data_IF_262958656715
#
_entry.id   IF_262958656715
#
_cell.length_a   1.000
_cell.length_b   1.000
_cell.length_c   1.000
_cell.angle_alpha   90.00
_cell.angle_beta   90.00
_cell.angle_gamma   90.00
#
_symmetry.space_group_name_H-M   'P 1'
#
loop_
_entity.id
_entity.type
_entity.pdbx_description
1 polymer ?
#
# COMPACT_ATOMS: atom_id res chain seq x y z
N UNK A 1 26.28 4.82 -2.25
CA UNK A 1 26.16 4.07 -3.22
C UNK A 1 25.12 2.99 -3.49
N UNK A 2 24.79 3.24 -4.84
CA UNK A 2 23.78 2.51 -5.50
C UNK A 2 24.37 0.77 -5.72
N UNK A 3 23.85 -0.01 -4.93
CA UNK A 3 24.59 -1.12 -4.96
C UNK A 3 23.93 -1.76 -6.30
N UNK A 4 25.13 -2.52 -7.21
CA UNK A 4 24.54 -2.89 -8.62
C UNK A 4 23.26 -3.94 -8.06
N UNK A 5 23.58 -5.03 -7.10
CA UNK A 5 22.02 -5.42 -6.62
C UNK A 5 21.05 -4.72 -6.31
N UNK A 6 20.90 -3.48 -6.15
CA UNK A 6 19.61 -3.25 -6.01
C UNK A 6 19.04 -2.66 -7.69
N UNK A 7 20.21 -2.31 -8.46
CA UNK A 7 19.72 -1.76 -9.66
C UNK A 7 18.63 -2.95 -10.46
N UNK A 8 19.83 -4.08 -10.28
CA UNK A 8 18.92 -5.23 -10.73
C UNK A 8 17.64 -5.75 -10.67
N UNK A 9 17.60 -6.03 -8.95
CA UNK A 9 16.27 -5.52 -8.35
C UNK A 9 14.95 -5.03 -8.67
N UNK A 10 15.28 -3.68 -9.33
CA UNK A 10 14.57 -3.01 -9.72
C UNK A 10 14.27 -3.21 -11.26
N UNK A 11 14.62 -3.77 -12.45
CA UNK A 11 14.81 -4.18 -13.11
C UNK A 11 13.88 -5.37 -13.70
N UNK A 12 14.20 -6.54 -12.67
CA UNK A 12 13.64 -7.93 -12.16
C UNK A 12 12.08 -6.83 -12.30
N UNK A 13 11.93 -6.14 -11.32
CA UNK A 13 10.35 -5.91 -11.07
C UNK A 13 9.69 -4.94 -12.19
N UNK A 14 10.56 -4.59 -12.93
CA UNK A 14 9.63 -3.94 -13.69
C UNK A 14 9.54 -4.76 -15.48
N UNK A 15 10.42 -5.90 -15.33
CA UNK A 15 9.94 -6.74 -16.72
C UNK A 15 8.84 -7.52 -16.31
N UNK A 16 9.15 -8.17 -14.98
CA UNK A 16 8.02 -8.74 -14.31
C UNK A 16 6.46 -7.95 -14.98
N UNK A 17 6.49 -6.51 -13.65
CA UNK A 17 4.98 -5.29 -13.93
C UNK A 17 4.96 -5.52 -15.50
N UNK A 18 5.48 -5.40 -16.21
CA UNK A 18 5.72 -5.18 -18.02
C UNK A 18 4.76 -7.13 -18.10
N UNK A 19 5.18 -8.11 -18.21
CA UNK A 19 5.06 -9.09 -18.75
C UNK A 19 3.54 -9.12 -18.27
N UNK A 20 3.27 -9.00 -16.90
CA UNK A 20 1.84 -9.04 -15.89
C UNK A 20 0.74 -7.88 -16.98
N UNK A 21 1.40 -6.92 -17.24
CA UNK A 21 1.09 -5.52 -18.47
C UNK A 21 0.29 -6.86 -19.52
N UNK A 22 1.38 -6.76 -20.41
CA UNK A 22 1.33 -7.38 -21.74
C UNK A 22 -0.09 -8.75 -21.37
N UNK A 23 0.31 -9.45 -20.48
CA UNK A 23 -0.84 -10.79 -20.25
C UNK A 23 -2.16 -10.07 -20.21
N UNK A 24 -2.23 -8.98 -19.09
CA UNK A 24 -3.63 -8.69 -19.14
C UNK A 24 -4.29 -8.22 -20.25
N UNK A 25 -3.45 -6.69 -20.82
CA UNK A 25 -3.39 -6.26 -22.36
C UNK A 25 -4.10 -7.01 -23.09
N UNK A 26 -3.58 -8.26 -23.31
CA UNK A 26 -3.29 -9.30 -24.35
C UNK A 26 -4.84 -9.64 -24.94
N UNK A 27 -6.16 -9.28 -24.08
CA UNK A 27 -7.58 -9.75 -24.59
C UNK A 27 -8.35 -9.03 -24.13
N UNK A 28 -8.09 -7.72 -23.63
CA UNK A 28 -8.71 -6.37 -23.30
C UNK A 28 -9.54 -6.01 -24.82
N UNK A 29 -10.62 -6.45 -24.37
CA UNK A 29 -12.05 -5.83 -25.69
C UNK A 29 -11.43 -4.24 -25.74
N UNK A 30 -11.36 -3.55 -26.81
CA UNK A 30 -11.45 -1.91 -27.24
C UNK A 30 -12.89 -1.48 -26.82
N UNK A 31 -13.55 -1.07 -25.45
CA UNK A 31 -14.92 -0.75 -25.56
C UNK A 31 -14.75 0.66 -26.27
N UNK A 32 -15.20 1.20 -27.44
CA UNK A 32 -16.13 1.94 -27.58
C UNK A 32 -16.59 3.29 -27.03
N UNK A 33 -15.48 4.57 -26.67
CA UNK A 33 -16.30 5.58 -26.07
C UNK A 33 -16.12 5.36 -24.55
N UNK A 34 -15.37 6.29 -23.86
CA UNK A 34 -15.54 6.38 -22.49
C UNK A 34 -16.42 7.13 -22.35
N UNK A 35 -17.66 6.45 -21.67
CA UNK A 35 -18.91 7.40 -21.20
C UNK A 35 -18.81 7.65 -19.97
N UNK A 36 -18.60 8.88 -19.91
CA UNK A 36 -18.47 9.40 -18.34
C UNK A 36 -19.94 9.07 -17.81
N UNK A 37 -19.55 8.92 -16.77
CA UNK A 37 -21.08 8.11 -15.87
C UNK A 37 -21.43 7.19 -15.91
N UNK A 38 -21.27 6.06 -16.44
CA UNK A 38 -21.43 5.10 -16.74
C UNK A 38 -19.89 3.84 -16.07
N UNK A 39 -19.67 3.90 -15.32
CA UNK A 39 -18.81 3.11 -14.59
C UNK A 39 -19.13 1.39 -14.04
N UNK A 40 -18.84 0.49 -14.93
CA UNK A 40 -19.13 -0.80 -14.55
C UNK A 40 -19.23 -1.16 -13.09
N UNK A 41 -19.63 -1.90 -12.50
CA UNK A 41 -19.41 -2.55 -10.93
C UNK A 41 -18.65 -3.23 -10.75
N UNK A 42 -17.96 -3.89 -12.14
CA UNK A 42 -16.61 -4.58 -11.85
C UNK A 42 -15.00 -3.97 -11.51
N UNK A 43 -15.77 -2.87 -12.45
CA UNK A 43 -14.09 -1.47 -12.41
C UNK A 43 -14.35 -1.04 -10.49
N UNK A 44 -15.50 -0.70 -10.26
CA UNK A 44 -15.68 0.10 -8.88
C UNK A 44 -14.99 -1.18 -7.60
N UNK A 45 -15.66 -2.24 -7.66
CA UNK A 45 -14.48 -3.21 -7.03
C UNK A 45 -13.28 -3.39 -6.87
N UNK A 46 -12.68 -3.34 -7.91
CA UNK A 46 -11.34 -3.43 -8.09
C UNK A 46 -10.85 -2.30 -7.86
N UNK A 47 -11.24 -0.77 -8.10
CA UNK A 47 -10.31 -0.09 -7.56
C UNK A 47 -10.55 0.21 -6.10
N UNK A 48 -11.48 -0.25 -5.26
CA UNK A 48 -11.57 -0.15 -4.10
C UNK A 48 -10.18 -1.30 -3.40
N UNK A 49 -10.62 -2.32 -4.17
CA UNK A 49 -9.62 -3.87 -4.00
C UNK A 49 -8.06 -2.54 -3.92
N UNK A 50 -7.72 -2.44 -5.06
CA UNK A 50 -6.32 -1.57 -5.44
C UNK A 50 -6.21 -0.28 -4.49
N UNK A 51 -7.19 0.25 -3.92
CA UNK A 51 -6.78 1.09 -2.95
C UNK A 51 -6.75 0.55 -1.99
N UNK A 52 -7.23 -0.56 -1.32
CA UNK A 52 -7.00 -1.14 0.05
C UNK A 52 -4.83 -1.80 -0.06
N UNK A 53 -5.06 -2.58 -1.40
CA UNK A 53 -3.67 -3.16 -1.35
C UNK A 53 -2.66 -1.96 -1.34
N UNK A 54 -2.72 -0.63 -2.16
CA UNK A 54 -2.05 -0.16 -2.30
C UNK A 54 -1.09 0.68 -1.04
N UNK A 55 -2.72 0.90 0.17
CA UNK A 55 -2.33 1.64 1.37
C UNK A 55 -1.32 0.18 1.82
N UNK A 56 -1.67 -0.76 2.31
CA UNK A 56 -1.14 -1.96 2.88
C UNK A 56 0.37 -1.60 2.57
N UNK A 57 0.43 -1.63 1.24
CA UNK A 57 2.32 -1.55 0.70
C UNK A 57 2.98 0.08 1.14
N UNK A 58 2.30 0.79 1.40
CA UNK A 58 2.90 2.28 1.04
C UNK A 58 3.38 2.37 2.90
N UNK A 59 2.14 1.52 4.04
CA UNK A 59 2.30 1.82 4.98
C UNK A 59 3.63 0.57 5.38
N UNK A 60 3.56 -0.52 4.85
CA UNK A 60 4.91 -1.41 5.32
C UNK A 60 5.80 -1.13 4.96
N UNK A 61 6.46 -0.44 4.07
CA UNK A 61 7.37 0.22 2.62
C UNK A 61 7.92 1.16 4.28
N UNK A 62 7.18 2.36 4.49
CA UNK A 62 7.12 3.09 5.53
C UNK A 62 7.95 2.43 7.28
N UNK A 63 7.35 1.19 7.48
CA UNK A 63 7.77 0.61 8.52
C UNK A 63 9.45 0.39 8.46
N UNK A 64 9.69 -0.38 6.95
CA UNK A 64 10.83 -0.89 6.79
C UNK A 64 11.72 0.30 6.80
N UNK A 65 11.87 1.41 6.14
CA UNK A 65 12.55 2.63 6.38
C UNK A 65 12.77 2.75 7.58
N UNK A 66 11.59 3.47 8.39
CA UNK A 66 11.74 3.99 9.72
C UNK A 66 12.62 2.52 10.41
N UNK A 67 12.41 1.39 10.78
CA UNK A 67 13.06 0.26 11.29
C UNK A 67 14.41 0.50 11.39
N UNK A 68 14.54 0.73 10.00
CA UNK A 68 16.47 0.66 9.38
C UNK A 68 17.38 2.07 10.03
N UNK A 69 16.26 3.07 10.44
CA UNK A 69 17.06 4.37 11.41
C UNK A 69 17.02 3.92 12.72
N UNK A 70 16.21 2.63 13.10
CA UNK A 70 16.41 2.92 15.20
C UNK A 70 17.26 2.19 15.64
N UNK A 71 18.37 1.80 14.68
CA UNK A 71 19.66 1.41 15.78
C UNK A 71 20.36 2.14 15.66
N UNK A 72 20.39 3.72 15.33
CA UNK A 72 21.20 4.65 15.27
C UNK A 72 20.46 5.80 16.23
N UNK A 73 20.97 5.86 17.60
CA UNK A 73 20.25 7.31 17.94
C UNK A 73 21.23 8.23 17.76
N UNK A 74 22.16 8.67 16.96
CA UNK A 74 23.03 9.33 16.37
C UNK A 74 23.37 8.21 15.24
N UNK A 75 23.55 9.35 14.00
CA UNK A 75 23.63 8.57 12.94
C UNK A 75 24.97 8.41 12.53
N UNK A 76 24.91 7.10 12.28
CA UNK A 76 26.57 5.92 12.38
C UNK A 76 27.58 6.80 13.48
N UNK A 77 27.41 7.82 14.58
CA UNK A 77 28.29 7.96 15.52
C UNK A 77 28.19 7.26 16.78
N UNK A 78 26.36 7.19 17.41
CA UNK A 78 26.38 6.41 18.54
C UNK A 78 25.13 5.24 18.19
N UNK A 79 25.59 3.73 17.71
CA UNK A 79 24.48 3.19 17.86
C UNK A 79 24.15 2.57 19.66
N UNK A 80 22.66 2.04 19.19
CA UNK A 80 21.90 2.08 20.70
C UNK A 80 22.04 0.85 21.13
N UNK A 81 22.63 0.41 21.54
CA UNK A 81 23.40 -1.03 22.27
C UNK A 81 22.13 -1.49 23.99
N UNK A 82 21.37 -0.38 24.40
CA UNK A 82 20.62 -0.34 25.42
C UNK A 82 20.00 -1.83 25.90
N UNK A 83 19.83 -2.63 26.68
CA UNK A 83 19.42 -3.58 26.53
C UNK A 83 17.31 -4.01 26.31
N UNK A 84 16.69 -2.45 26.23
CA UNK A 84 15.84 -2.49 25.69
C UNK A 84 15.45 -1.90 24.17
N UNK A 85 16.61 -2.08 23.69
CA UNK A 85 16.69 -1.93 21.72
C UNK A 85 16.18 -3.02 21.62
N UNK A 86 14.95 -3.39 21.09
CA UNK A 86 14.31 -4.08 20.62
C UNK A 86 13.42 -3.60 19.19
N UNK A 87 13.85 -4.59 18.13
CA UNK A 87 13.62 -4.01 16.43
C UNK A 87 12.49 -5.20 16.64
N UNK A 88 11.35 -4.88 16.41
CA UNK A 88 9.83 -6.11 16.23
C UNK A 88 10.22 -6.49 14.44
N UNK A 89 10.11 -7.49 14.89
CA UNK A 89 10.19 -8.67 12.91
C UNK A 89 8.83 -7.86 12.30
N UNK A 90 9.42 -7.80 11.10
CA UNK A 90 8.30 -7.65 10.00
C UNK A 90 6.80 -8.42 10.31
N UNK A 91 6.51 -9.33 10.62
CA UNK A 91 5.56 -10.18 10.75
C UNK A 91 4.58 -9.30 12.09
N UNK A 92 5.73 -9.45 12.83
CA UNK A 92 4.89 -8.45 14.07
C UNK A 92 4.34 -7.05 13.96
N UNK A 93 5.28 -5.87 13.22
CA UNK A 93 4.93 -4.81 12.49
C UNK A 93 3.72 -5.27 11.39
N UNK A 94 3.77 -5.85 10.92
CA UNK A 94 2.89 -6.29 9.86
C UNK A 94 1.57 -6.75 10.45
N UNK A 95 0.82 -7.35 11.37
CA UNK A 95 -0.08 -7.25 12.13
C UNK A 95 -0.44 -5.95 12.76
N UNK A 96 0.88 -5.22 13.28
CA UNK A 96 0.17 -3.99 13.70
C UNK A 96 -0.23 -2.67 12.83
N UNK A 97 0.32 -2.71 11.40
CA UNK A 97 -0.36 -1.84 10.66
C UNK A 97 -1.61 -2.60 9.89
N UNK A 98 -1.63 -3.95 9.89
CA UNK A 98 -2.98 -4.33 9.46
C UNK A 98 -4.36 -3.77 10.51
N UNK A 99 -3.97 -3.65 11.13
CA UNK A 99 -4.99 -3.36 12.84
C UNK A 99 -4.96 -1.63 12.61
N UNK A 100 -4.04 -0.96 12.65
CA UNK A 100 -4.37 0.56 12.28
C UNK A 100 -5.24 0.99 10.80
N UNK A 101 -4.43 0.27 9.52
CA UNK A 101 -5.45 0.36 8.18
C UNK A 101 -6.44 -0.19 8.54
N UNK A 102 -7.19 -1.04 8.85
CA UNK A 102 -8.28 -1.89 9.42
C UNK A 102 -9.20 -0.33 10.31
N UNK A 103 -8.63 -0.02 11.54
CA UNK A 103 -9.62 1.22 12.21
C UNK A 103 -9.39 2.55 10.98
N UNK A 104 -8.26 2.72 10.59
CA UNK A 104 -8.89 3.76 9.56
C UNK A 104 -9.90 3.40 8.55
N UNK A 105 -9.92 2.31 7.72
CA UNK A 105 -11.07 1.90 6.74
C UNK A 105 -12.46 1.95 7.88
N UNK A 106 -12.60 1.36 8.71
CA UNK A 106 -13.53 1.38 9.67
C UNK A 106 -14.16 3.48 10.24
N UNK A 107 -12.99 3.62 10.12
CA UNK A 107 -13.63 5.27 10.14
C UNK A 107 -13.81 6.05 9.35
N UNK A 108 -12.84 5.33 7.88
CA UNK A 108 -13.81 5.82 6.65
C UNK A 108 -15.49 5.35 6.16
N UNK A 109 -15.76 4.31 6.73
CA UNK A 109 -16.69 3.76 6.37
C UNK A 109 -18.00 4.18 7.27
N UNK A 110 -17.57 4.38 8.48
CA UNK A 110 -18.56 4.93 9.80
C UNK A 110 -18.93 6.30 9.52
N UNK A 111 -17.87 7.03 8.66
CA UNK A 111 -18.04 8.91 7.97
C UNK A 111 -19.09 8.91 6.52
N UNK A 112 -19.03 7.48 5.70
CA UNK A 112 -20.04 7.27 4.66
C UNK A 112 -21.46 6.95 5.12
N UNK A 113 -20.77 6.00 6.18
CA UNK A 113 -22.49 5.92 6.73
C UNK A 113 -22.94 7.06 7.03
N UNK A 114 -22.46 7.50 8.25
CA UNK A 114 -23.17 9.16 8.71
C UNK A 114 -23.57 9.71 7.68
N UNK A 115 -23.04 10.04 6.39
CA UNK A 115 -22.99 11.16 5.44
C UNK A 115 -24.08 10.49 4.37
N UNK A 116 -24.45 9.41 4.62
CA UNK A 116 -25.76 8.67 3.85
C UNK A 116 -27.29 8.79 4.26
N UNK A 117 -26.75 9.08 5.90
CA UNK A 117 -27.98 9.30 6.71
C UNK A 117 -28.63 10.78 6.10
N UNK A 118 -27.30 11.71 6.20
CA UNK A 118 -27.69 12.99 6.05
C UNK A 118 -28.70 13.18 4.50
N UNK A 119 -28.35 12.17 3.55
CA UNK A 119 -28.94 12.29 2.43
C UNK A 119 -30.80 12.34 2.80
N UNK A 120 -30.69 11.44 3.83
CA UNK A 120 -32.79 10.89 3.75
C UNK A 120 -33.78 12.20 4.65
N UNK A 121 -32.36 13.60 5.06
CA UNK A 121 -34.05 14.30 5.38
C UNK A 121 -34.15 15.37 4.31
N UNK A 122 -35.77 15.39 3.95
CA UNK A 122 -36.39 15.89 2.96
C UNK A 122 -35.96 17.61 3.15
#
# INVERSE_FOLDING_TARGET
>A
YISGSQVLLVLTCLIMNLAFDVILFRKAKIVEGITWGKIPARAQYTLIVLFVSVVMIIALMGYIRSGLRMNWHIYKILQDTSLTAYTPSIQYMGRVIAIIVGIFFGIIILLLWLSSLQKKRP
#
